data_IF_474826518790
#
_entry.id   IF_474826518790
#
_cell.length_a   1.000
_cell.length_b   1.000
_cell.length_c   1.000
_cell.angle_alpha   90.00
_cell.angle_beta   90.00
_cell.angle_gamma   90.00
#
_symmetry.space_group_name_H-M   'P 1'
#
loop_
_entity.id
_entity.type
_entity.pdbx_description
1 polymer ?
#
# COMPACT_ATOMS: atom_id res chain seq x y z
N UNK A 1 6.78 -25.38 -14.52
CA UNK A 1 7.09 -25.81 -13.39
C UNK A 1 7.06 -24.29 -12.80
N UNK A 2 5.60 -23.87 -12.20
CA UNK A 2 6.03 -22.48 -11.27
C UNK A 2 7.07 -21.98 -10.42
N UNK A 3 7.26 -21.14 -10.88
CA UNK A 3 8.23 -20.62 -8.80
C UNK A 3 7.29 -20.23 -7.94
N UNK A 4 7.36 -21.03 -6.87
CA UNK A 4 6.15 -20.40 -5.39
C UNK A 4 7.02 -19.32 -5.06
N UNK A 5 6.79 -18.54 -4.45
CA UNK A 5 7.37 -17.31 -3.74
C UNK A 5 8.09 -18.15 -2.73
N UNK A 6 7.87 -19.10 -1.93
CA UNK A 6 8.59 -19.69 -0.70
C UNK A 6 9.85 -20.29 -1.81
N UNK A 7 9.83 -20.81 -2.97
CA UNK A 7 10.89 -21.25 -3.15
C UNK A 7 11.90 -20.22 -3.91
N UNK A 8 11.49 -19.21 -4.30
CA UNK A 8 12.30 -17.95 -4.84
C UNK A 8 12.79 -17.55 -3.77
N UNK A 9 12.06 -16.93 -2.22
CA UNK A 9 12.71 -16.84 -0.77
C UNK A 9 13.34 -17.66 -0.29
N UNK A 10 13.41 -19.22 -0.53
CA UNK A 10 14.68 -19.75 -0.30
C UNK A 10 15.59 -19.53 -0.97
N UNK A 11 15.87 -19.19 -2.38
CA UNK A 11 17.19 -18.99 -2.89
C UNK A 11 17.84 -17.64 -2.75
N UNK A 12 18.60 -17.50 -2.53
CA UNK A 12 19.85 -16.40 -2.60
C UNK A 12 19.68 -16.11 -3.51
N UNK A 13 18.89 -14.68 -3.89
CA UNK A 13 19.30 -13.26 -3.96
C UNK A 13 17.35 -13.00 -4.31
N UNK A 14 17.25 -12.18 -3.27
CA UNK A 14 16.03 -11.46 -4.00
C UNK A 14 15.87 -10.14 -4.74
N UNK A 15 16.14 -10.36 -5.80
CA UNK A 15 15.74 -9.68 -7.10
C UNK A 15 14.50 -10.39 -7.87
N UNK A 16 13.48 -9.82 -7.58
CA UNK A 16 12.19 -10.76 -8.31
C UNK A 16 11.62 -10.14 -9.39
N UNK A 17 12.25 -10.13 -10.74
CA UNK A 17 12.15 -10.07 -11.60
C UNK A 17 11.16 -11.29 -12.81
N UNK A 18 9.96 -11.07 -12.75
CA UNK A 18 9.25 -12.01 -13.50
C UNK A 18 7.38 -12.18 -12.56
N UNK A 19 7.15 -12.59 -13.77
CA UNK A 19 5.28 -13.11 -13.59
C UNK A 19 4.41 -13.49 -12.49
N UNK A 20 3.95 -13.14 -11.20
CA UNK A 20 3.09 -14.11 -10.01
C UNK A 20 1.74 -14.51 -10.88
N UNK A 21 1.61 -15.89 -10.13
CA UNK A 21 0.40 -16.06 -10.75
C UNK A 21 -0.89 -16.07 -9.67
N UNK A 22 -0.17 -16.81 -8.23
CA UNK A 22 -0.17 -16.94 -7.38
C UNK A 22 0.76 -16.31 -5.91
N UNK A 23 1.05 -15.73 -5.42
CA UNK A 23 1.29 -15.23 -4.08
C UNK A 23 0.87 -15.37 -2.95
N UNK A 24 1.29 -16.34 -2.29
CA UNK A 24 1.61 -16.41 -1.10
C UNK A 24 2.74 -16.22 -0.09
N UNK A 25 3.05 -14.96 0.62
CA UNK A 25 4.20 -15.18 1.79
C UNK A 25 3.59 -14.94 2.94
N UNK A 26 2.62 -15.03 3.29
CA UNK A 26 1.90 -15.06 4.71
C UNK A 26 2.99 -14.73 5.70
N UNK A 27 2.78 -14.19 6.84
CA UNK A 27 3.81 -13.81 8.18
C UNK A 27 5.45 -14.09 7.19
N UNK A 28 6.06 -13.95 6.09
CA UNK A 28 7.04 -13.50 5.86
C UNK A 28 8.34 -12.80 6.41
N UNK A 29 9.31 -13.10 6.80
CA UNK A 29 10.67 -12.05 7.63
C UNK A 29 11.41 -11.58 6.68
N UNK A 30 11.35 -10.76 6.08
CA UNK A 30 12.34 -10.13 5.39
C UNK A 30 13.33 -9.48 5.83
N UNK A 31 15.28 -10.40 6.26
CA UNK A 31 16.24 -9.78 7.00
C UNK A 31 16.97 -8.93 6.09
N UNK A 32 16.67 -8.83 4.87
CA UNK A 32 17.50 -8.12 4.10
C UNK A 32 16.65 -7.23 2.97
N UNK A 33 16.81 -6.06 2.23
CA UNK A 33 16.78 -5.59 1.28
C UNK A 33 15.25 -6.75 0.39
N UNK A 34 14.15 -6.34 -0.01
CA UNK A 34 13.33 -6.73 -0.56
C UNK A 34 12.76 -6.21 -1.94
N UNK A 35 13.37 -6.26 -2.83
CA UNK A 35 13.32 -6.37 -4.57
C UNK A 35 12.28 -7.01 -5.10
N UNK A 36 11.07 -6.07 -5.14
CA UNK A 36 9.99 -6.90 -6.23
C UNK A 36 9.44 -5.49 -7.48
N UNK A 37 10.13 -4.66 -7.70
CA UNK A 37 10.66 -3.51 -8.49
C UNK A 37 9.90 -3.89 -9.89
N UNK A 38 8.61 -3.71 -10.65
CA UNK A 38 7.95 -4.15 -11.65
C UNK A 38 7.45 -5.55 -11.80
N UNK A 39 7.27 -6.00 -10.32
CA UNK A 39 6.78 -7.51 -10.20
C UNK A 39 5.47 -7.75 -10.77
N UNK A 40 4.63 -8.45 -11.14
CA UNK A 40 3.80 -8.70 -11.31
C UNK A 40 3.02 -9.51 -10.34
N UNK A 41 2.27 -9.68 -9.42
CA UNK A 41 1.35 -10.48 -8.51
C UNK A 41 0.07 -10.45 -9.19
N UNK A 42 -0.20 -11.96 -9.34
CA UNK A 42 -1.65 -12.68 -9.50
C UNK A 42 -2.72 -11.94 -8.93
N UNK A 43 -4.07 -12.38 -9.17
CA UNK A 43 -5.01 -12.10 -8.73
C UNK A 43 -5.52 -12.29 -7.20
N UNK A 44 -4.47 -13.09 -6.49
CA UNK A 44 -4.55 -13.81 -5.52
C UNK A 44 -3.36 -13.31 -4.29
N UNK A 45 -2.68 -12.06 -3.96
CA UNK A 45 -1.60 -12.41 -3.21
C UNK A 45 -1.36 -11.61 -1.46
N UNK A 46 -1.26 -12.82 -1.08
CA UNK A 46 -0.96 -12.64 0.42
C UNK A 46 0.07 -12.24 1.18
N UNK A 47 0.31 -11.00 0.91
CA UNK A 47 1.78 -10.35 1.83
C UNK A 47 1.10 -9.87 3.42
N UNK A 48 0.18 -10.76 4.09
CA UNK A 48 -0.45 -10.47 5.35
C UNK A 48 0.41 -10.33 6.42
N UNK A 49 1.03 -9.92 7.26
CA UNK A 49 1.42 -10.15 8.71
C UNK A 49 3.06 -9.75 8.55
N UNK A 50 3.55 -9.91 7.00
CA UNK A 50 4.99 -9.75 6.33
C UNK A 50 5.97 -8.88 7.43
N UNK A 51 7.05 -8.97 7.49
CA UNK A 51 7.72 -8.34 8.51
C UNK A 51 9.29 -7.90 7.37
N UNK A 52 9.24 -6.65 7.08
CA UNK A 52 10.62 -5.95 6.18
C UNK A 52 11.43 -5.42 6.73
N UNK A 53 12.59 -6.34 7.47
CA UNK A 53 13.38 -5.45 8.33
C UNK A 53 14.07 -4.29 7.56
N UNK A 54 14.64 -4.41 6.53
CA UNK A 54 15.74 -4.05 5.76
C UNK A 54 14.14 -3.32 4.51
N UNK A 55 14.81 -2.22 3.42
CA UNK A 55 14.26 -1.10 2.39
C UNK A 55 13.69 -1.97 1.70
N UNK A 56 12.20 -2.14 1.55
CA UNK A 56 11.29 -3.01 0.66
C UNK A 56 10.53 -2.17 -0.32
N UNK A 57 10.84 -2.57 -1.63
CA UNK A 57 10.59 -1.69 -2.94
C UNK A 57 9.88 -2.84 -4.03
N UNK A 58 8.28 -2.01 -4.31
CA UNK A 58 7.38 -2.74 -4.84
C UNK A 58 6.65 -1.45 -6.28
N UNK A 59 8.03 -0.78 -5.93
CA UNK A 59 7.76 0.12 -7.29
C UNK A 59 7.30 -0.18 -8.91
N UNK A 60 6.47 -0.04 -9.65
CA UNK A 60 5.92 0.17 -10.35
C UNK A 60 5.18 -1.42 -10.67
N UNK A 61 4.90 -2.23 -9.42
CA UNK A 61 4.55 -3.34 -9.12
C UNK A 61 2.91 -3.58 -9.44
N UNK A 62 2.36 -4.62 -9.88
CA UNK A 62 1.04 -4.87 -10.18
C UNK A 62 0.75 -5.69 -9.56
N UNK A 63 0.06 -5.74 -9.08
CA UNK A 63 -1.06 -6.61 -7.86
C UNK A 63 -2.57 -6.53 -8.49
N UNK A 64 -2.96 -7.94 -8.69
CA UNK A 64 -4.07 -8.63 -9.17
C UNK A 64 -5.57 -8.03 -8.41
N UNK A 65 -6.39 -8.64 -8.41
CA UNK A 65 -7.59 -8.26 -8.04
C UNK A 65 -7.81 -8.39 -6.63
N UNK A 66 -6.88 -9.19 -5.96
CA UNK A 66 -7.21 -9.54 -4.41
C UNK A 66 -5.98 -9.38 -3.34
N UNK A 67 -5.53 -8.41 -2.96
CA UNK A 67 -4.31 -8.19 -2.02
C UNK A 67 -4.05 -7.43 -1.10
N UNK A 68 -3.30 -8.03 -0.53
CA UNK A 68 -3.18 -8.20 1.06
C UNK A 68 -1.60 -7.51 2.05
N UNK A 69 -1.74 -6.26 2.48
CA UNK A 69 -0.73 -6.47 3.68
C UNK A 69 -1.34 -5.91 4.49
N UNK A 70 -2.38 -7.18 5.24
CA UNK A 70 -2.91 -6.36 6.48
C UNK A 70 -2.46 -6.99 7.44
N UNK A 71 -1.98 -6.26 8.70
CA UNK A 71 -1.09 -6.26 9.48
C UNK A 71 0.49 -6.31 9.11
N UNK A 72 1.10 -6.15 8.18
CA UNK A 72 2.42 -6.37 7.95
C UNK A 72 3.27 -4.94 8.31
N UNK A 73 4.52 -5.24 8.74
CA UNK A 73 5.31 -4.66 9.23
C UNK A 73 6.56 -4.17 8.60
N UNK A 74 6.59 -2.66 8.04
CA UNK A 74 8.07 -2.20 7.43
C UNK A 74 8.66 -1.48 7.97
N UNK A 75 9.64 -2.19 9.05
CA UNK A 75 10.48 -1.23 9.98
C UNK A 75 11.97 -0.41 8.70
N UNK A 76 12.37 -0.25 7.98
CA UNK A 76 12.58 0.64 7.40
C UNK A 76 11.62 0.60 5.94
N UNK A 77 12.51 1.85 5.50
CA UNK A 77 11.71 2.48 3.76
C UNK A 77 11.08 1.61 3.25
N UNK A 78 9.95 1.95 2.97
CA UNK A 78 9.24 1.46 2.14
C UNK A 78 8.93 1.92 0.50
N UNK A 79 8.59 1.62 -0.71
CA UNK A 79 8.07 2.38 -1.64
C UNK A 79 7.18 1.45 -2.50
N UNK A 80 6.37 1.74 -2.74
CA UNK A 80 4.98 1.44 -3.63
C UNK A 80 5.03 2.56 -4.88
N UNK A 81 5.53 3.22 -5.17
CA UNK A 81 5.74 4.40 -6.30
C UNK A 81 5.17 3.97 -7.66
N UNK A 82 4.17 4.35 -8.02
CA UNK A 82 3.73 3.70 -9.58
C UNK A 82 2.86 2.52 -9.41
N UNK A 83 3.09 1.80 -8.61
CA UNK A 83 2.31 0.38 -8.07
C UNK A 83 0.70 0.98 -8.44
N UNK A 84 0.20 -0.53 -9.04
CA UNK A 84 -1.06 -0.53 -9.58
C UNK A 84 -1.95 -1.92 -9.11
N UNK A 85 -3.04 -1.56 -7.89
CA UNK A 85 -3.61 -2.67 -7.08
C UNK A 85 -5.33 -2.34 -7.89
N UNK A 86 -5.30 -4.52 -8.30
CA UNK A 86 -6.67 -4.34 -8.88
C UNK A 86 -7.87 -3.67 -8.06
N UNK A 87 -8.75 -4.71 -7.87
CA UNK A 87 -10.26 -4.86 -7.28
C UNK A 87 -9.81 -4.31 -5.88
N UNK A 88 -9.09 -4.62 -4.75
CA UNK A 88 -8.98 -4.66 -3.55
C UNK A 88 -7.26 -4.89 -2.94
N UNK A 89 -6.80 -3.76 -3.07
CA UNK A 89 -5.29 -3.21 -2.43
C UNK A 89 -5.31 -3.01 -0.68
N UNK A 90 -5.43 -3.64 -0.19
CA UNK A 90 -5.52 -3.54 1.60
C UNK A 90 -4.00 -3.69 2.31
N UNK A 91 -4.46 -2.36 2.94
CA UNK A 91 -2.95 -1.73 3.82
C UNK A 91 -3.58 -2.09 5.36
N UNK A 92 -4.77 -2.51 5.47
CA UNK A 92 -5.57 -2.32 7.10
C UNK A 92 -4.39 -2.99 7.87
N UNK A 93 -4.96 -2.02 8.99
CA UNK A 93 -3.64 -2.61 10.31
C UNK A 93 -2.08 -2.63 9.93
N UNK A 94 -1.80 -2.28 9.18
CA UNK A 94 -0.31 -2.27 8.75
C UNK A 94 0.68 -1.11 9.37
N UNK A 95 1.99 -1.75 9.41
CA UNK A 95 2.59 -0.11 10.12
C UNK A 95 3.72 -0.13 9.15
N UNK A 96 3.73 1.19 9.02
CA UNK A 96 5.22 2.13 8.40
C UNK A 96 6.04 2.74 9.50
N UNK A 97 7.22 2.07 9.95
CA UNK A 97 7.75 2.47 11.31
C UNK A 97 8.86 3.38 10.46
N UNK A 98 9.13 3.41 9.27
CA UNK A 98 9.93 4.49 8.64
C UNK A 98 9.17 4.91 6.94
N UNK A 99 9.87 5.86 6.59
CA UNK A 99 9.12 6.27 5.30
C UNK A 99 9.10 5.40 4.16
N UNK A 100 7.89 5.95 4.16
CA UNK A 100 6.67 5.55 2.83
C UNK A 100 6.07 6.45 1.77
N UNK A 101 5.91 5.92 0.32
CA UNK A 101 5.85 6.33 -0.71
C UNK A 101 5.09 5.49 -1.58
N UNK A 102 3.75 5.77 -1.83
CA UNK A 102 2.90 5.38 -2.71
C UNK A 102 2.53 6.60 -3.67
N UNK A 103 3.69 7.44 -3.86
CA UNK A 103 3.84 8.75 -4.88
C UNK A 103 3.11 7.44 -6.62
N UNK A 104 2.01 8.29 -6.95
CA UNK A 104 1.66 7.71 -8.44
C UNK A 104 0.91 6.39 -8.18
N UNK A 105 0.53 5.85 -6.97
CA UNK A 105 -0.15 4.68 -7.04
C UNK A 105 -1.42 4.71 -7.79
N UNK A 106 -2.05 3.60 -8.37
CA UNK A 106 -3.62 3.20 -8.49
C UNK A 106 -3.78 2.09 -7.81
N UNK A 107 -4.69 2.40 -6.90
CA UNK A 107 -5.86 1.28 -6.68
C UNK A 107 -7.20 1.33 -7.26
N UNK A 108 -7.34 0.83 -8.15
CA UNK A 108 -8.40 1.04 -9.04
C UNK A 108 -9.77 0.58 -8.32
N UNK A 109 -9.88 -0.47 -7.64
CA UNK A 109 -11.09 -0.47 -6.42
C UNK A 109 -10.59 -0.02 -5.43
N UNK A 110 -11.40 -0.49 -3.79
CA UNK A 110 -10.81 -0.25 -2.76
C UNK A 110 -9.84 -0.51 -2.11
N UNK A 111 -9.49 0.68 -1.50
CA UNK A 111 -8.07 1.00 -0.94
C UNK A 111 -8.56 0.75 0.83
N UNK A 112 -8.31 -0.34 1.98
CA UNK A 112 -8.53 -0.17 2.82
C UNK A 112 -7.04 -0.34 3.41
N UNK A 113 -6.81 0.99 4.53
CA UNK A 113 -6.53 1.58 5.07
C UNK A 113 -6.39 2.00 6.70
N UNK A 114 -7.68 0.98 7.09
CA UNK A 114 -8.12 1.54 8.51
C UNK A 114 -7.04 0.46 9.63
N UNK A 115 -6.88 1.30 10.87
CA UNK A 115 -5.78 1.35 11.86
C UNK A 115 -4.24 0.96 11.22
N UNK A 116 -4.30 1.60 9.91
CA UNK A 116 -2.55 1.90 9.23
C UNK A 116 -2.05 2.46 10.26
N UNK A 117 -0.94 2.63 10.94
CA UNK A 117 0.02 3.36 11.32
C UNK A 117 1.09 3.87 10.65
N UNK A 118 1.66 4.98 10.38
CA UNK A 118 2.76 5.96 10.04
C UNK A 118 3.37 6.00 10.95
N UNK A 119 4.51 6.22 11.17
CA UNK A 119 5.30 6.69 11.89
C UNK A 119 6.12 8.18 11.54
N UNK A 120 6.08 8.32 10.04
CA UNK A 120 6.69 9.34 9.37
C UNK A 120 5.49 9.43 8.56
N UNK A 121 5.68 10.88 7.63
CA UNK A 121 5.01 11.33 6.73
C UNK A 121 4.87 10.24 5.55
N UNK A 122 3.53 9.75 5.54
CA UNK A 122 3.65 9.32 4.14
C UNK A 122 2.93 9.71 2.99
N UNK A 123 4.11 9.74 1.74
CA UNK A 123 3.65 10.25 0.53
C UNK A 123 2.63 9.94 -0.70
N UNK A 124 1.23 10.34 -0.85
CA UNK A 124 0.25 10.11 -1.66
C UNK A 124 -0.19 10.73 -2.64
N UNK A 125 1.17 11.67 -2.98
CA UNK A 125 0.97 12.21 -3.88
C UNK A 125 0.82 11.77 -5.77
N UNK A 126 -0.12 12.25 -6.12
CA UNK A 126 -0.65 11.52 -7.40
C UNK A 126 -1.28 10.57 -7.20
N UNK A 127 -1.48 9.73 -6.27
CA UNK A 127 -2.36 8.66 -6.01
C UNK A 127 -3.70 8.72 -6.46
N UNK A 128 -4.44 7.99 -7.29
CA UNK A 128 -5.51 7.29 -7.68
C UNK A 128 -6.03 6.30 -7.15
N UNK A 129 -6.94 7.03 -6.04
CA UNK A 129 -7.83 5.83 -5.42
C UNK A 129 -9.18 5.96 -6.10
N UNK A 130 -9.28 4.93 -7.02
CA UNK A 130 -10.71 5.30 -7.74
C UNK A 130 -12.18 4.41 -7.58
N UNK A 131 -11.82 3.60 -6.44
CA UNK A 131 -13.18 2.87 -5.37
C UNK A 131 -12.80 3.67 -4.06
N UNK A 132 -13.71 3.19 -3.17
CA UNK A 132 -14.23 3.35 -1.58
C UNK A 132 -12.88 3.44 -1.11
N UNK A 133 -12.05 4.59 0.01
CA UNK A 133 -11.11 4.70 1.13
C UNK A 133 -11.11 4.82 2.24
N UNK A 134 -10.67 3.68 3.20
CA UNK A 134 -10.85 3.63 4.51
C UNK A 134 -9.61 4.03 5.00
N UNK A 135 -9.79 5.43 5.81
CA UNK A 135 -8.49 5.92 6.47
C UNK A 135 -8.92 5.33 8.17
N UNK A 136 -10.12 5.25 8.70
CA UNK A 136 -10.32 5.18 9.66
C UNK A 136 -9.73 4.61 10.96
N UNK A 137 -9.55 5.27 11.97
CA UNK A 137 -8.86 4.73 13.13
C UNK A 137 -7.26 4.60 12.47
N UNK A 138 -6.69 5.73 11.09
CA UNK A 138 -5.39 5.54 10.73
C UNK A 138 -4.26 6.45 11.96
N UNK A 139 -3.39 6.30 11.75
CA UNK A 139 -2.74 7.73 12.88
C UNK A 139 -1.13 7.91 12.04
N UNK A 140 -0.99 9.16 12.12
CA UNK A 140 -0.40 9.79 11.21
C UNK A 140 0.63 10.74 12.16
N UNK A 141 1.72 10.13 12.65
CA UNK A 141 2.73 11.05 13.47
C UNK A 141 3.12 12.18 13.26
N UNK A 142 3.56 12.49 11.53
CA UNK A 142 4.32 13.09 11.79
C UNK A 142 3.04 13.87 10.15
N UNK A 143 2.10 13.76 9.73
CA UNK A 143 1.24 14.04 8.91
C UNK A 143 1.42 13.15 7.79
N UNK A 144 0.53 13.82 6.35
CA UNK A 144 0.64 12.77 5.30
C UNK A 144 0.68 14.14 4.10
N UNK A 145 1.18 13.34 3.03
CA UNK A 145 1.17 14.43 1.65
C UNK A 145 -0.12 14.41 0.55
N UNK A 146 -0.75 14.91 0.07
CA UNK A 146 -1.89 14.39 -0.49
C UNK A 146 -2.02 15.33 -1.78
N UNK A 147 -0.83 15.71 -2.40
CA UNK A 147 -0.62 16.76 -3.40
C UNK A 147 -1.29 16.19 -4.34
N UNK A 148 -2.01 16.81 -5.26
CA UNK A 148 -2.46 15.94 -7.11
C UNK A 148 -2.83 14.48 -6.34
N UNK A 149 -3.54 14.02 -5.23
CA UNK A 149 -3.87 12.83 -5.21
C UNK A 149 -5.62 12.59 -5.51
N UNK A 150 -6.49 11.76 -5.98
CA UNK A 150 -7.72 11.55 -6.72
C UNK A 150 -8.50 10.82 -5.57
N UNK A 151 -10.08 11.14 -5.10
CA UNK A 151 -10.82 10.56 -4.22
C UNK A 151 -12.16 11.24 -5.21
N UNK A 152 -12.64 10.51 -6.50
CA UNK A 152 -13.92 10.06 -6.51
C UNK A 152 -14.92 9.88 -5.61
N UNK A 153 -14.87 9.00 -5.29
CA UNK A 153 -15.21 8.22 -4.32
C UNK A 153 -15.63 8.36 -2.83
N UNK A 154 -16.51 7.65 -1.51
CA UNK A 154 -16.10 8.15 -0.80
C UNK A 154 -15.12 7.36 0.36
N UNK A 155 -14.58 9.10 0.88
CA UNK A 155 -13.44 8.47 2.02
C UNK A 155 -13.81 8.38 3.43
N UNK A 156 -13.87 7.10 3.82
CA UNK A 156 -14.11 7.19 5.42
C UNK A 156 -12.72 7.78 6.51
N UNK A 157 -12.96 8.61 7.12
CA UNK A 157 -12.20 9.40 7.92
C UNK A 157 -12.60 9.18 9.59
N UNK A 158 -12.47 8.00 9.94
CA UNK A 158 -13.89 8.17 11.70
C UNK A 158 -11.91 7.87 12.38
N UNK A 159 -12.21 9.41 13.33
CA UNK A 159 -10.78 8.95 14.24
C UNK A 159 -9.89 9.74 13.67
N UNK A 160 -9.80 10.42 12.23
CA UNK A 160 -8.85 10.99 11.88
C UNK A 160 -8.31 12.01 12.76
N UNK A 161 -7.27 12.48 12.64
CA UNK A 161 -6.31 14.50 13.42
C UNK A 161 -6.97 15.31 12.09
N UNK A 162 -7.66 16.01 12.29
CA UNK A 162 -8.25 17.51 11.67
C UNK A 162 -7.40 17.75 10.67
N UNK A 163 -6.48 17.91 10.50
CA UNK A 163 -5.25 18.53 9.91
C UNK A 163 -5.09 17.38 8.68
N UNK A 164 -5.66 16.22 8.94
CA UNK A 164 -5.13 15.07 7.30
C UNK A 164 -6.69 14.79 7.23
N UNK A 165 -7.76 15.51 7.65
CA UNK A 165 -9.50 15.47 7.11
C UNK A 165 -8.84 16.88 5.98
N UNK A 166 -8.32 17.80 6.63
CA UNK A 166 -8.04 19.18 5.96
C UNK A 166 -7.26 18.83 4.78
N UNK A 167 -6.40 17.68 4.79
CA UNK A 167 -5.36 17.83 3.23
C UNK A 167 -5.79 16.62 2.79
N UNK A 168 -7.04 15.87 3.12
CA UNK A 168 -7.74 14.90 1.88
C UNK A 168 -8.80 15.91 1.31
N UNK A 169 -9.57 16.53 1.70
CA UNK A 169 -10.14 17.76 1.47
C UNK A 169 -9.58 18.65 0.54
N UNK A 170 -8.14 19.22 0.93
CA UNK A 170 -7.52 19.83 0.13
C UNK A 170 -6.93 19.24 -1.19
N UNK A 171 -7.00 18.43 -1.36
CA UNK A 171 -6.65 17.04 -2.55
C UNK A 171 -7.68 16.57 -3.66
N UNK A 172 -8.70 16.82 -2.71
CA UNK A 172 -10.16 16.62 -4.08
C UNK A 172 -10.72 17.83 -4.70
N UNK A 173 -9.61 18.35 -6.00
CA UNK A 173 -9.86 19.17 -6.49
C UNK A 173 -11.36 19.56 -7.23
N UNK A 174 -12.58 17.55 -7.22
CA UNK A 174 -13.41 17.78 -7.68
C UNK A 174 -14.19 17.14 -6.67
N UNK A 175 -15.21 18.80 -6.12
CA UNK A 175 -16.58 18.22 -5.30
C UNK A 175 -16.67 17.01 -4.38
N UNK A 176 -15.93 17.38 -3.47
CA UNK A 176 -15.48 16.26 -2.15
C UNK A 176 -17.62 16.24 -2.34
N UNK A 177 -18.09 14.98 -1.74
CA UNK A 177 -19.49 15.04 -2.44
C UNK A 177 -20.98 16.13 -1.40
N UNK A 178 -21.58 15.94 -2.18
CA UNK A 178 -23.11 16.92 -1.58
C UNK A 178 -23.35 15.12 -1.67
N UNK A 179 -23.24 15.87 -0.01
CA UNK A 179 -24.38 14.80 0.72
C UNK A 179 -25.70 15.60 0.94
N UNK A 180 -26.75 15.03 0.07
CA UNK A 180 -27.89 15.27 0.23
C UNK A 180 -28.50 14.07 1.54
#
# INVERSE_FOLDING_TARGET
MKPDINALLYRRKHTISGGFHTASAYRMVSQRRFEAQSAEFGDHTNLDFCRFHEPASFQEARFGLWNAFVGSEFYASASFENASFGHEGSFAAAAFNSVVSFRGCVFEGSAPFCGVRFCESPDFSGTQFKGETDFSRATFANGAIFKDAWFPEAVYVHKLPKKIIAAIKEANHSKWPPIG
#
